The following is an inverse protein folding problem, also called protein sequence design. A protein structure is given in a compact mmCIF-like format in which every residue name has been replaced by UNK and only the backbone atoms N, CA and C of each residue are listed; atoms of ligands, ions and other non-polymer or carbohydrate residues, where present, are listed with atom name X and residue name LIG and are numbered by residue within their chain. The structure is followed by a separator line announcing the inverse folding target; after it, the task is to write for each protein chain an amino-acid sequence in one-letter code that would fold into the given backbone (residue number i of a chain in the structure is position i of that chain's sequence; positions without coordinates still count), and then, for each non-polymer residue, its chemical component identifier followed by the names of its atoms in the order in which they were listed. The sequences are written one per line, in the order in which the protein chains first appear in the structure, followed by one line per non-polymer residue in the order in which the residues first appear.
data_IF_566831322236
#
_entry.id   IF_566831322236
#
_cell.length_a   1.000
_cell.length_b   1.000
_cell.length_c   1.000
_cell.angle_alpha   90.00
_cell.angle_beta   90.00
_cell.angle_gamma   90.00
#
_symmetry.space_group_name_H-M   'P 1'
#
loop_
_entity.id
_entity.type
_entity.pdbx_description
1 polymer ?
#
# COMPACT_ATOMS: atom_id res chain seq x y z
N UNK A 1 10.95 -1.84 8.50
CA UNK A 1 9.25 -1.43 7.96
C UNK A 1 9.36 0.15 7.36
N UNK A 2 8.53 0.42 6.14
CA UNK A 2 8.36 1.58 5.85
C UNK A 2 7.21 2.17 6.36
N UNK A 3 7.29 3.57 6.70
CA UNK A 3 6.27 4.31 7.07
C UNK A 3 5.37 5.51 5.92
N UNK A 4 4.33 4.96 5.46
CA UNK A 4 3.49 5.92 4.10
C UNK A 4 2.14 6.79 5.05
N UNK A 5 2.56 8.48 4.59
CA UNK A 5 1.63 9.16 5.18
C UNK A 5 1.07 9.82 4.27
N UNK A 6 -0.33 9.59 4.34
CA UNK A 6 -1.09 10.22 3.21
C UNK A 6 -2.15 11.25 3.77
N UNK A 7 -2.22 12.34 3.44
CA UNK A 7 -3.10 13.52 3.84
C UNK A 7 -5.01 13.14 2.87
N UNK A 8 -5.68 13.12 3.93
CA UNK A 8 -7.07 13.02 3.37
C UNK A 8 -7.77 14.10 3.73
N UNK A 9 -8.87 14.48 3.11
CA UNK A 9 -9.82 15.31 3.28
C UNK A 9 -10.94 15.25 4.57
N UNK A 10 -11.19 16.46 4.87
CA UNK A 10 -12.38 16.62 5.95
C UNK A 10 -13.43 15.97 5.54
N UNK A 11 -13.64 16.04 4.27
CA UNK A 11 -15.06 15.39 3.45
C UNK A 11 -15.20 13.42 3.66
N UNK A 12 -13.62 13.08 3.97
CA UNK A 12 -13.20 11.81 4.31
C UNK A 12 -13.97 11.05 5.46
N UNK A 13 -13.24 12.25 6.61
CA UNK A 13 -13.36 12.10 7.92
C UNK A 13 -14.66 11.71 8.51
N UNK A 14 -15.22 12.77 8.15
CA UNK A 14 -17.33 12.43 8.15
C UNK A 14 -17.77 10.81 8.02
N UNK A 15 -17.15 10.28 7.18
CA UNK A 15 -17.22 9.22 6.77
C UNK A 15 -17.17 7.87 7.93
N UNK A 16 -15.65 8.00 8.70
CA UNK A 16 -15.46 7.14 9.65
C UNK A 16 -16.42 7.19 10.45
N UNK A 17 -17.04 8.21 11.22
CA UNK A 17 -17.74 8.93 12.47
C UNK A 17 -19.22 8.43 12.06
N UNK A 18 -19.65 8.85 11.30
CA UNK A 18 -20.58 8.70 10.86
C UNK A 18 -21.51 6.85 10.24
N UNK A 19 -20.44 5.74 10.25
CA UNK A 19 -20.60 4.50 9.69
C UNK A 19 -21.03 4.03 8.77
N UNK A 20 -20.97 5.07 7.77
CA UNK A 20 -21.59 5.53 6.29
C UNK A 20 -21.10 4.46 5.13
N UNK A 21 -19.95 4.13 5.63
CA UNK A 21 -18.78 3.50 4.81
C UNK A 21 -17.87 2.72 5.44
N UNK A 22 -17.92 1.73 4.70
CA UNK A 22 -16.68 0.64 5.53
C UNK A 22 -15.05 1.07 5.42
N UNK A 23 -14.51 0.78 6.50
CA UNK A 23 -12.88 1.47 6.65
C UNK A 23 -12.38 1.23 5.43
N UNK A 24 -12.68 -0.29 4.46
CA UNK A 24 -11.58 -0.55 3.55
C UNK A 24 -12.11 0.56 2.22
N UNK A 25 -13.19 0.87 2.05
CA UNK A 25 -13.56 1.84 1.31
C UNK A 25 -13.43 3.38 1.05
N UNK A 26 -12.80 3.53 2.90
CA UNK A 26 -12.15 5.02 3.18
C UNK A 26 -11.10 4.61 2.62
N UNK A 27 -10.14 3.67 3.56
CA UNK A 27 -8.93 3.71 2.64
C UNK A 27 -8.42 3.63 1.32
N UNK A 28 -9.60 3.18 0.15
CA UNK A 28 -9.57 2.81 -0.98
C UNK A 28 -9.69 4.29 -1.58
N UNK A 29 -10.65 5.23 -0.70
CA UNK A 29 -10.79 6.49 -1.50
C UNK A 29 -9.33 6.98 -1.44
N UNK A 30 -9.12 7.11 -0.19
CA UNK A 30 -7.76 8.21 0.87
C UNK A 30 -6.63 7.86 -0.74
N UNK A 31 -6.58 6.52 -0.73
CA UNK A 31 -5.24 6.03 -2.17
C UNK A 31 -5.60 6.22 -3.08
N UNK A 32 -6.93 6.88 -3.73
CA UNK A 32 -7.64 7.42 -4.89
C UNK A 32 -7.52 9.00 -5.06
N UNK A 33 -7.12 9.47 -3.95
CA UNK A 33 -6.79 10.87 -3.73
C UNK A 33 -5.82 11.55 -4.11
N UNK A 34 -5.94 12.79 -4.65
CA UNK A 34 -4.63 12.72 -5.37
C UNK A 34 -3.61 14.14 -4.19
N UNK A 35 -2.49 13.93 -3.81
CA UNK A 35 -1.71 14.12 -3.62
C UNK A 35 -1.57 15.93 -3.40
N UNK A 36 -1.01 16.47 -2.69
CA UNK A 36 -0.66 18.03 -2.99
C UNK A 36 0.29 18.46 -3.98
N UNK A 37 0.64 17.78 -4.97
CA UNK A 37 0.87 17.88 -6.24
C UNK A 37 0.44 16.99 -7.25
N UNK A 38 -0.49 16.60 -6.89
CA UNK A 38 -1.84 16.49 -7.73
C UNK A 38 -1.59 14.24 -8.57
N UNK A 39 -0.90 14.35 -8.41
CA UNK A 39 -0.75 13.24 -7.93
C UNK A 39 -1.60 11.70 -7.65
N UNK A 40 -2.27 10.96 -7.55
CA UNK A 40 -2.89 10.05 -7.01
C UNK A 40 -2.26 9.36 -5.41
N UNK A 41 -2.48 9.01 -4.18
CA UNK A 41 -1.76 8.64 -3.80
C UNK A 41 -1.54 6.99 -3.67
N UNK A 42 -2.42 6.39 -4.76
CA UNK A 42 -2.13 4.99 -5.17
C UNK A 42 -0.41 4.91 -5.69
N UNK A 43 -0.09 5.91 -6.46
CA UNK A 43 1.02 6.05 -7.64
C UNK A 43 1.81 6.15 -5.97
N UNK A 44 2.13 6.78 -5.23
CA UNK A 44 3.26 6.48 -4.36
C UNK A 44 2.95 5.38 -3.91
N UNK A 45 2.40 4.41 -3.19
CA UNK A 45 2.08 3.34 -2.79
C UNK A 45 3.14 2.50 -3.77
N UNK A 46 2.26 1.99 -4.74
CA UNK A 46 3.04 1.25 -5.57
C UNK A 46 4.88 1.90 -6.40
N UNK A 47 5.09 2.68 -5.68
CA UNK A 47 6.35 3.30 -5.84
C UNK A 47 7.23 2.73 -4.94
N UNK A 48 6.68 2.80 -3.80
CA UNK A 48 7.64 2.19 -2.28
C UNK A 48 7.23 0.35 -2.80
N UNK A 49 6.27 0.07 -2.74
CA UNK A 49 6.40 -1.10 -3.26
C UNK A 49 7.08 -1.56 -4.22
N UNK A 50 7.21 -1.09 -5.22
CA UNK A 50 7.92 -1.49 -6.35
C UNK A 50 9.50 -1.37 -6.06
N UNK A 51 10.09 -0.57 -4.74
CA UNK A 51 11.19 -0.32 -3.89
C UNK A 51 11.62 -1.88 -3.22
N UNK A 52 10.55 -2.54 -2.86
CA UNK A 52 11.01 -4.00 -2.43
C UNK A 52 11.22 -4.68 -3.08
N UNK A 53 10.60 -4.41 -4.50
CA UNK A 53 11.50 -5.84 -5.11
C UNK A 53 12.43 -5.39 -6.34
N UNK A 54 13.07 -4.24 -5.90
CA UNK A 54 14.23 -3.47 -6.62
C UNK A 54 15.10 -4.47 -6.74
N UNK A 55 15.51 -5.72 -5.59
CA UNK A 55 16.69 -6.41 -5.32
C UNK A 55 16.73 -7.94 -6.26
N UNK A 56 15.31 -8.08 -6.51
CA UNK A 56 15.06 -9.39 -7.35
C UNK A 56 15.34 -9.30 -9.03
N UNK A 57 16.08 -8.28 -9.46
CA UNK A 57 16.62 -8.04 -10.86
C UNK A 57 15.04 -7.93 -11.72
N UNK A 58 15.45 -7.71 -12.69
CA UNK A 58 14.42 -7.19 -13.85
C UNK A 58 14.37 -5.70 -13.22
N UNK A 59 13.33 -5.33 -14.35
CA UNK A 59 12.47 -4.02 -14.07
C UNK A 59 10.94 -4.13 -13.39
N UNK A 60 11.45 -3.63 -12.07
CA UNK A 60 9.83 -4.52 -11.45
C UNK A 60 8.79 -3.33 -11.60
N UNK A 61 7.35 -4.10 -11.99
CA UNK A 61 6.27 -2.70 -12.50
C UNK A 61 5.31 -3.32 -11.46
N UNK A 62 4.40 -2.56 -10.55
CA UNK A 62 3.44 -2.94 -9.96
C UNK A 62 2.17 -2.43 -10.27
N UNK A 63 1.27 -3.67 -10.95
CA UNK A 63 -0.32 -3.24 -11.34
C UNK A 63 -1.27 -3.93 -10.61
N UNK A 64 -2.44 -3.98 -11.01
CA UNK A 64 -3.47 -4.47 -10.27
C UNK A 64 -3.05 -4.27 -8.47
N UNK A 65 -3.25 -3.00 -8.04
CA UNK A 65 -2.89 -3.00 -6.78
C UNK A 65 -4.74 -2.49 -6.57
N UNK A 66 -4.84 -3.09 -5.20
CA UNK A 66 -6.36 -3.56 -4.36
C UNK A 66 -6.51 -3.10 -3.66
N UNK A 67 -6.66 -2.56 -2.65
CA UNK A 67 -7.33 -3.18 -0.97
C UNK A 67 -8.44 -4.29 -1.26
N UNK A 68 -7.75 -5.36 -0.38
CA UNK A 68 -9.01 -6.56 -0.32
C UNK A 68 -9.54 -6.90 0.77
N UNK A 69 -9.45 -6.29 2.08
CA UNK A 69 -9.80 -6.50 3.53
C UNK A 69 -9.24 -5.30 4.35
N UNK A 70 -9.98 -5.51 5.44
CA UNK A 70 -9.39 -4.40 6.76
C UNK A 70 -10.23 -5.23 7.44
N UNK A 71 -9.16 -4.61 9.01
CA UNK A 71 -9.64 -4.97 9.95
C UNK A 71 -9.41 -3.71 10.49
N UNK A 72 -9.97 -2.91 11.91
CA UNK A 72 -10.29 -1.93 12.22
C UNK A 72 -10.88 -1.83 13.48
N UNK A 73 -9.74 -1.56 14.60
CA UNK A 73 -10.32 -0.47 15.68
C UNK A 73 -10.52 0.18 15.99
N UNK A 74 -11.74 0.97 16.59
CA UNK A 74 -12.33 2.43 16.27
C UNK A 74 -12.22 3.35 17.63
N UNK A 75 -11.37 2.45 18.65
CA UNK A 75 -11.21 2.73 19.57
C UNK A 75 -9.62 3.64 19.60
N UNK A 76 -9.13 2.59 19.10
CA UNK A 76 -7.44 3.33 18.44
C UNK A 76 -7.26 3.92 17.46
N UNK A 77 -8.12 3.68 16.78
CA UNK A 77 -8.09 4.20 15.38
C UNK A 77 -6.95 3.45 14.92
N UNK A 78 -6.47 2.59 14.59
CA UNK A 78 -5.73 1.32 14.25
C UNK A 78 -6.23 0.48 13.79
N UNK A 79 -5.52 -0.38 12.60
CA UNK A 79 -6.00 -1.68 11.93
C UNK A 79 -4.95 -1.81 11.12
N UNK A 80 -5.82 -3.39 10.38
CA UNK A 80 -4.72 -4.01 9.61
C UNK A 80 -5.48 -3.27 7.94
N UNK A 81 -4.99 -3.40 6.76
CA UNK A 81 -5.34 -3.42 5.63
C UNK A 81 -4.44 -4.96 4.87
N UNK A 82 -5.28 -5.31 3.96
CA UNK A 82 -4.88 -6.45 2.88
C UNK A 82 -4.82 -5.33 1.49
N UNK A 83 -3.46 -5.68 0.78
CA UNK A 83 -3.40 -5.22 -0.11
C UNK A 83 -2.97 -6.28 -1.38
N UNK A 84 -3.65 -6.50 -2.40
CA UNK A 84 -3.01 -7.30 -3.68
C UNK A 84 -2.72 -6.31 -4.75
N UNK A 85 -1.80 -6.86 -4.91
CA UNK A 85 -0.89 -6.24 -6.30
C UNK A 85 -0.76 -7.51 -7.10
N UNK A 86 0.37 -7.53 -8.07
CA UNK A 86 0.82 -8.04 -9.07
C UNK A 86 2.46 -7.56 -9.51
N UNK A 87 3.52 -8.05 -9.08
CA UNK A 87 4.46 -7.63 -9.43
C UNK A 87 4.89 -8.22 -11.42
N UNK A 88 5.07 -7.00 -12.14
CA UNK A 88 5.35 -7.69 -13.64
C UNK A 88 6.67 -7.28 -14.00
N UNK A 89 7.68 -8.10 -14.10
CA UNK A 89 9.12 -7.70 -14.51
C UNK A 89 9.42 -8.27 -15.94
N UNK A 90 10.44 -6.91 -16.04
CA UNK A 90 10.97 -7.18 -17.95
C UNK A 90 12.58 -7.04 -17.77
N UNK A 91 13.17 -8.50 -18.20
CA UNK A 91 14.55 -8.76 -18.38
C UNK A 91 14.75 -8.79 -19.68
N UNK A 92 16.02 -7.57 -19.51
CA UNK A 92 16.52 -6.93 -21.09
C UNK A 92 17.30 -7.48 -22.27
N UNK A 93 17.66 -9.17 -21.85
CA UNK A 93 18.11 -9.88 -22.42
C UNK A 93 17.36 -11.10 -22.40
N UNK A 94 16.30 -11.30 -22.04
CA UNK A 94 15.48 -12.35 -22.44
C UNK A 94 13.98 -12.03 -22.53
N UNK A 95 12.92 -12.14 -23.66
CA UNK A 95 11.87 -11.58 -23.63
C UNK A 95 10.68 -11.93 -22.49
N UNK A 96 10.93 -13.00 -21.72
CA UNK A 96 10.36 -13.68 -20.16
C UNK A 96 10.30 -12.40 -19.37
N UNK A 97 8.67 -12.45 -19.69
CA UNK A 97 7.68 -11.49 -18.78
C UNK A 97 7.42 -12.43 -17.11
N UNK A 98 7.99 -11.94 -16.09
CA UNK A 98 7.30 -13.08 -15.19
C UNK A 98 6.37 -11.77 -14.73
N UNK A 99 5.55 -12.96 -14.30
CA UNK A 99 4.35 -12.40 -13.00
C UNK A 99 4.27 -12.80 -11.89
N UNK A 100 4.14 -11.92 -10.57
CA UNK A 100 3.95 -12.47 -9.29
C UNK A 100 2.91 -11.92 -9.03
N UNK A 101 2.06 -12.78 -8.04
CA UNK A 101 0.67 -12.06 -7.47
C UNK A 101 1.74 -11.85 -6.03
N UNK A 102 1.28 -11.14 -4.88
CA UNK A 102 1.55 -10.70 -3.66
C UNK A 102 0.22 -10.32 -3.42
N UNK A 103 0.24 -10.69 -1.37
CA UNK A 103 -0.74 -10.21 -0.89
C UNK A 103 -0.35 -9.68 0.20
N UNK A 104 -0.39 -7.94 1.07
CA UNK A 104 0.19 -7.74 2.14
C UNK A 104 -0.46 -7.48 2.80
N UNK A 105 -0.29 -7.77 4.25
CA UNK A 105 -1.26 -7.11 5.74
C UNK A 105 -0.40 -5.89 6.12
N UNK A 106 -0.69 -4.75 5.97
CA UNK A 106 -0.30 -3.99 6.50
C UNK A 106 -1.17 -3.06 7.37
N UNK A 107 -0.06 -3.19 8.60
CA UNK A 107 -1.02 -2.01 10.20
C UNK A 107 -0.80 -1.05 9.42
N UNK A 108 -2.16 -0.31 9.83
CA UNK A 108 -2.23 1.25 9.68
C UNK A 108 -2.74 1.66 10.81
N UNK A 109 -2.69 3.26 11.03
CA UNK A 109 -3.23 4.47 11.98
C UNK A 109 -3.61 5.19 10.79
N UNK A 110 -4.82 6.02 11.53
CA UNK A 110 -5.64 7.15 11.21
C UNK A 110 -5.59 7.82 12.10
N UNK A 111 -5.02 9.46 12.15
CA UNK A 111 -4.70 10.62 12.99
C UNK A 111 -6.17 11.49 12.02
N UNK A 112 -7.04 11.26 12.59
CA UNK A 112 -8.25 12.04 12.66
C UNK A 112 -7.89 13.42 12.73
N UNK A 113 -7.15 14.04 13.69
CA UNK A 113 -6.75 15.52 14.09
C UNK A 113 -5.86 15.92 13.33
N UNK A 114 -5.11 15.49 12.71
CA UNK A 114 -4.05 15.81 11.39
C UNK A 114 -4.56 15.75 10.14
N UNK A 115 -5.38 14.90 10.10
CA UNK A 115 -5.96 14.12 8.60
C UNK A 115 -5.19 13.30 8.03
N UNK A 116 -4.27 12.29 8.71
CA UNK A 116 -3.45 11.66 8.08
C UNK A 116 -3.51 10.34 8.63
N UNK A 117 -3.90 9.28 7.41
CA UNK A 117 -3.77 8.00 7.24
C UNK A 117 -2.05 7.52 6.94
N UNK A 118 -1.67 6.97 8.12
CA UNK A 118 -0.49 6.31 8.21
C UNK A 118 -0.50 4.89 7.67
N UNK A 119 0.21 4.38 6.81
CA UNK A 119 0.20 2.96 6.15
C UNK A 119 2.18 2.39 6.49
N UNK A 120 1.68 1.16 7.53
CA UNK A 120 3.08 0.56 7.32
C UNK A 120 3.10 -0.70 6.37
N UNK A 121 4.49 -0.57 5.64
CA UNK A 121 4.32 -1.35 4.47
C UNK A 121 5.54 -2.23 4.90
N UNK A 122 5.76 -3.75 5.36
CA UNK A 122 6.22 -4.58 5.49
C UNK A 122 7.58 -4.46 4.77
N UNK A 123 8.56 -4.47 5.11
CA UNK A 123 9.97 -4.93 4.44
C UNK A 123 9.93 -6.02 4.22
N UNK A 124 10.22 -7.03 3.25
CA UNK A 124 10.63 -8.06 2.66
C UNK A 124 11.95 -8.59 3.28
N UNK A 125 11.79 -9.58 4.51
CA UNK A 125 12.43 -10.20 5.17
C UNK A 125 13.47 -11.47 4.37
N UNK A 126 13.34 -11.45 3.22
CA UNK A 126 13.63 -12.52 2.24
C UNK A 126 15.14 -12.52 1.77
N UNK A 127 15.75 -11.16 2.41
CA UNK A 127 17.20 -10.66 1.81
C UNK A 127 18.34 -11.52 2.61
N UNK A 128 17.58 -12.23 4.04
CA UNK A 128 18.70 -12.88 4.90
C UNK A 128 18.81 -14.47 4.63
N UNK A 129 18.28 -14.89 3.21
CA UNK A 129 18.59 -16.51 2.99
C UNK A 129 19.29 -16.84 1.45
N UNK A 130 20.48 -16.07 1.42
CA UNK A 130 21.61 -16.92 0.09
C UNK A 130 23.14 -16.20 0.38
N UNK A 131 23.71 -17.18 0.96
CA UNK A 131 25.00 -18.12 0.60
C UNK A 131 25.48 -18.50 2.17
N UNK A 132 24.75 -20.18 1.69
CA UNK A 132 25.63 -21.02 2.73
C UNK A 132 26.00 -22.22 1.00
N UNK A 133 26.99 -21.66 0.85
CA UNK A 133 27.72 -22.96 0.00
C UNK A 133 29.55 -23.15 0.28
#
# INVERSE_FOLDING_TARGET
MTRLSFDFPESLHQIIDHEQTSVAAFITEVLNTPDNKGKPNLKNLAFNLRFNHAGEGGSPEIVDLEVTGTDYDAETQKGQVTINYRVERHYTCSDVKSQQKHTEICPFEINTSEQILVLQIPEDESRDTVFEL
#
